data_IF_372886049303
#
_entry.id   IF_372886049303
#
_cell.length_a   1.000
_cell.length_b   1.000
_cell.length_c   1.000
_cell.angle_alpha   90.00
_cell.angle_beta   90.00
_cell.angle_gamma   90.00
#
_symmetry.space_group_name_H-M   'P 1'
#
loop_
_entity.id
_entity.type
_entity.pdbx_description
1 polymer ?
2 water ?
#
# COMPACT_ATOMS: atom_id res chain seq x y z
N UNK A 1 5.81 -26.70 20.34
CA UNK A 1 4.37 -26.84 20.14
C UNK A 1 3.85 -25.93 19.03
N UNK A 2 3.16 -24.86 19.39
CA UNK A 2 2.61 -23.93 18.41
C UNK A 2 3.25 -22.55 18.50
N UNK A 3 3.25 -21.84 17.37
CA UNK A 3 3.85 -20.51 17.25
C UNK A 3 3.06 -19.29 17.74
N UNK A 4 3.82 -18.24 18.08
CA UNK A 4 3.26 -16.96 18.49
C UNK A 4 3.85 -15.96 17.50
N UNK A 5 2.98 -15.19 16.86
CA UNK A 5 3.39 -14.21 15.85
C UNK A 5 3.15 -12.78 16.31
N UNK A 6 4.02 -11.86 15.87
CA UNK A 6 3.88 -10.43 16.17
C UNK A 6 3.77 -9.64 14.88
N UNK A 7 2.71 -8.83 14.78
CA UNK A 7 2.52 -7.98 13.60
C UNK A 7 2.62 -6.53 14.10
N UNK A 8 3.56 -5.78 13.52
CA UNK A 8 3.75 -4.38 13.89
C UNK A 8 2.90 -3.47 12.99
N UNK A 9 2.07 -2.62 13.63
CA UNK A 9 1.21 -1.71 12.89
C UNK A 9 -0.14 -1.50 13.56
N UNK A 10 -0.96 -0.60 13.01
CA UNK A 10 -2.28 -0.32 13.59
C UNK A 10 -3.36 0.08 12.58
N UNK A 11 -3.17 -0.29 11.32
CA UNK A 11 -4.15 0.04 10.29
C UNK A 11 -4.87 -1.16 9.69
N UNK A 12 -5.51 -0.93 8.53
CA UNK A 12 -6.23 -1.99 7.84
C UNK A 12 -5.33 -3.09 7.29
N UNK A 13 -4.16 -2.69 6.81
CA UNK A 13 -3.17 -3.62 6.28
C UNK A 13 -2.77 -4.64 7.35
N UNK A 14 -2.55 -4.14 8.56
CA UNK A 14 -2.16 -4.99 9.69
C UNK A 14 -3.29 -5.89 10.20
N UNK A 15 -4.52 -5.39 10.17
CA UNK A 15 -5.68 -6.17 10.57
C UNK A 15 -5.77 -7.35 9.57
N UNK A 16 -5.55 -7.07 8.28
CA UNK A 16 -5.58 -8.10 7.24
C UNK A 16 -4.45 -9.12 7.40
N UNK A 17 -3.22 -8.64 7.59
CA UNK A 17 -2.06 -9.53 7.77
C UNK A 17 -2.19 -10.43 9.00
N UNK A 18 -2.61 -9.85 10.12
CA UNK A 18 -2.78 -10.59 11.37
C UNK A 18 -3.92 -11.63 11.30
N UNK A 19 -5.01 -11.23 10.64
CA UNK A 19 -6.19 -12.07 10.44
C UNK A 19 -5.79 -13.31 9.62
N UNK A 20 -5.02 -13.07 8.56
CA UNK A 20 -4.54 -14.15 7.70
C UNK A 20 -3.55 -15.06 8.44
N UNK A 21 -2.60 -14.47 9.18
CA UNK A 21 -1.61 -15.24 9.94
C UNK A 21 -2.27 -16.19 10.93
N UNK A 22 -3.36 -15.72 11.56
CA UNK A 22 -4.09 -16.51 12.55
C UNK A 22 -4.80 -17.74 11.97
N UNK A 23 -4.96 -17.78 10.65
CA UNK A 23 -5.61 -18.90 10.00
C UNK A 23 -4.69 -20.12 9.91
N UNK A 24 -3.39 -19.90 10.10
CA UNK A 24 -2.39 -20.95 10.05
C UNK A 24 -2.52 -21.92 11.23
N UNK A 25 -2.51 -23.23 10.96
CA UNK A 25 -2.62 -24.23 12.04
C UNK A 25 -1.34 -24.27 12.89
N UNK A 26 -0.28 -23.65 12.39
CA UNK A 26 1.01 -23.58 13.08
C UNK A 26 0.96 -22.56 14.22
N UNK A 27 0.01 -21.63 14.13
CA UNK A 27 -0.13 -20.53 15.07
C UNK A 27 -1.22 -20.66 16.15
N UNK A 28 -0.88 -20.23 17.36
CA UNK A 28 -1.85 -20.25 18.48
C UNK A 28 -2.26 -18.85 18.92
N UNK A 29 -1.42 -17.85 18.63
CA UNK A 29 -1.70 -16.46 19.02
C UNK A 29 -0.98 -15.46 18.10
N UNK A 30 -1.65 -14.36 17.80
CA UNK A 30 -1.06 -13.29 17.00
C UNK A 30 -1.18 -11.99 17.77
N UNK A 31 -0.04 -11.38 18.11
CA UNK A 31 0.00 -10.11 18.83
C UNK A 31 0.10 -8.99 17.79
N UNK A 32 -0.53 -7.86 18.07
CA UNK A 32 -0.49 -6.72 17.16
C UNK A 32 -0.12 -5.47 17.95
N UNK A 33 0.99 -4.84 17.57
CA UNK A 33 1.48 -3.65 18.24
C UNK A 33 1.48 -2.40 17.36
N UNK A 34 0.59 -1.43 17.66
CA UNK A 34 -0.38 -1.46 18.76
C UNK A 34 -1.78 -1.96 18.39
N UNK A 35 -2.02 -2.18 17.10
CA UNK A 35 -3.33 -2.66 16.65
C UNK A 35 -4.44 -1.62 16.73
N UNK A 36 -5.67 -2.07 16.52
CA UNK A 36 -6.86 -1.21 16.56
C UNK A 36 -8.07 -1.98 17.10
N UNK A 37 -9.27 -1.43 16.95
CA UNK A 37 -10.47 -2.10 17.45
C UNK A 37 -10.78 -3.39 16.70
N UNK A 38 -10.47 -3.41 15.40
CA UNK A 38 -10.71 -4.59 14.59
C UNK A 38 -9.90 -5.78 15.01
N UNK A 39 -8.63 -5.56 15.35
CA UNK A 39 -7.75 -6.63 15.80
C UNK A 39 -8.13 -7.09 17.22
N UNK A 40 -8.54 -6.14 18.05
CA UNK A 40 -8.96 -6.44 19.42
C UNK A 40 -10.20 -7.35 19.40
N UNK A 41 -11.07 -7.15 18.41
CA UNK A 41 -12.30 -7.94 18.26
C UNK A 41 -12.09 -9.36 17.74
N UNK A 42 -10.96 -9.62 17.07
CA UNK A 42 -10.65 -10.95 16.55
C UNK A 42 -10.29 -11.89 17.71
N UNK A 43 -10.92 -13.07 17.80
CA UNK A 43 -10.63 -14.02 18.87
C UNK A 43 -9.14 -14.36 19.08
N UNK A 44 -8.44 -14.70 17.99
CA UNK A 44 -7.03 -15.08 18.04
C UNK A 44 -5.98 -13.96 18.14
N UNK A 45 -6.41 -12.71 18.02
CA UNK A 45 -5.46 -11.59 18.08
C UNK A 45 -5.49 -10.83 19.41
N UNK A 46 -4.33 -10.33 19.84
CA UNK A 46 -4.23 -9.57 21.08
C UNK A 46 -3.40 -8.31 20.86
N UNK A 47 -3.96 -7.14 21.21
CA UNK A 47 -3.24 -5.88 21.06
C UNK A 47 -2.21 -5.67 22.16
N UNK A 48 -1.08 -5.06 21.79
CA UNK A 48 0.02 -4.76 22.71
C UNK A 48 0.29 -3.25 22.55
N UNK A 49 0.17 -2.51 23.65
CA UNK A 49 0.35 -1.07 23.63
C UNK A 49 1.80 -0.57 23.55
N UNK A 50 2.39 -0.71 22.37
CA UNK A 50 3.77 -0.27 22.11
C UNK A 50 3.79 0.45 20.76
N UNK A 51 4.46 1.60 20.69
CA UNK A 51 4.54 2.37 19.46
C UNK A 51 5.44 1.74 18.40
N UNK A 52 5.09 1.97 17.14
CA UNK A 52 5.84 1.41 16.01
C UNK A 52 7.31 1.87 15.87
N UNK A 53 7.65 3.01 16.45
CA UNK A 53 9.04 3.50 16.39
C UNK A 53 9.80 3.27 17.69
N UNK A 54 9.16 2.59 18.64
CA UNK A 54 9.79 2.29 19.92
C UNK A 54 10.48 0.94 19.79
N UNK A 55 11.61 0.95 19.08
CA UNK A 55 12.39 -0.27 18.84
C UNK A 55 12.83 -1.03 20.10
N UNK A 56 13.39 -0.34 21.11
CA UNK A 56 13.80 -1.04 22.32
C UNK A 56 12.65 -1.81 22.98
N UNK A 57 11.46 -1.20 22.99
CA UNK A 57 10.29 -1.83 23.59
C UNK A 57 9.78 -3.01 22.76
N UNK A 58 9.79 -2.86 21.44
CA UNK A 58 9.36 -3.94 20.55
C UNK A 58 10.26 -5.16 20.70
N UNK A 59 11.57 -4.92 20.79
CA UNK A 59 12.56 -5.99 20.95
C UNK A 59 12.35 -6.70 22.29
N UNK A 60 12.21 -5.90 23.35
CA UNK A 60 12.01 -6.43 24.70
C UNK A 60 10.77 -7.34 24.76
N UNK A 61 9.70 -6.90 24.10
CA UNK A 61 8.47 -7.70 24.06
C UNK A 61 8.68 -9.02 23.32
N UNK A 62 9.25 -8.93 22.12
CA UNK A 62 9.50 -10.11 21.31
C UNK A 62 10.38 -11.14 22.04
N UNK A 63 11.35 -10.67 22.83
CA UNK A 63 12.23 -11.56 23.58
C UNK A 63 11.55 -12.22 24.78
N UNK A 64 10.83 -11.41 25.56
CA UNK A 64 10.11 -11.90 26.75
C UNK A 64 8.98 -12.86 26.43
N UNK A 65 8.26 -12.61 25.33
CA UNK A 65 7.16 -13.49 24.92
C UNK A 65 7.62 -14.62 24.00
N UNK A 66 8.90 -14.60 23.61
CA UNK A 66 9.48 -15.62 22.73
C UNK A 66 8.70 -15.77 21.41
N UNK A 67 8.58 -14.66 20.69
CA UNK A 67 7.87 -14.61 19.41
C UNK A 67 8.61 -15.41 18.35
N UNK A 68 7.87 -16.28 17.66
CA UNK A 68 8.45 -17.14 16.62
C UNK A 68 8.64 -16.46 15.27
N UNK A 69 7.79 -15.47 14.99
CA UNK A 69 7.87 -14.73 13.74
C UNK A 69 7.26 -13.33 13.86
N UNK A 70 7.99 -12.33 13.36
CA UNK A 70 7.52 -10.95 13.38
C UNK A 70 7.31 -10.52 11.93
N UNK A 71 6.17 -9.89 11.66
CA UNK A 71 5.83 -9.39 10.32
C UNK A 71 5.63 -7.88 10.45
N UNK A 72 6.41 -7.10 9.71
CA UNK A 72 6.31 -5.64 9.80
C UNK A 72 5.33 -5.03 8.80
N UNK A 73 4.43 -4.21 9.32
CA UNK A 73 3.43 -3.56 8.48
C UNK A 73 3.82 -2.25 7.80
N UNK A 74 4.03 -1.16 8.57
CA UNK A 74 4.38 0.17 8.05
C UNK A 74 5.86 0.50 7.77
N UNK A 75 6.05 1.60 7.04
CA UNK A 75 7.38 2.07 6.66
C UNK A 75 8.27 2.57 7.80
N UNK A 76 7.69 3.30 8.74
CA UNK A 76 8.46 3.86 9.86
C UNK A 76 9.44 2.91 10.58
N UNK A 77 8.94 1.80 11.15
CA UNK A 77 9.88 0.89 11.83
C UNK A 77 10.93 0.29 10.89
N UNK A 78 10.57 0.14 9.62
CA UNK A 78 11.49 -0.42 8.62
C UNK A 78 12.67 0.52 8.33
N UNK A 79 12.38 1.77 8.02
CA UNK A 79 13.46 2.73 7.75
C UNK A 79 14.26 3.03 9.02
N UNK A 80 13.71 2.69 10.18
CA UNK A 80 14.41 2.91 11.45
C UNK A 80 15.29 1.69 11.81
N UNK A 81 15.20 0.65 10.98
CA UNK A 81 16.02 -0.54 11.20
C UNK A 81 15.54 -1.62 12.16
N UNK A 82 14.23 -1.79 12.29
CA UNK A 82 13.71 -2.83 13.19
C UNK A 82 14.22 -4.21 12.76
N UNK A 83 14.34 -4.43 11.45
CA UNK A 83 14.82 -5.70 10.92
C UNK A 83 16.28 -5.95 11.31
N UNK A 84 17.12 -4.92 11.15
CA UNK A 84 18.55 -5.03 11.50
C UNK A 84 18.68 -5.41 12.97
N UNK A 85 17.90 -4.73 13.82
CA UNK A 85 17.89 -4.94 15.26
C UNK A 85 17.40 -6.32 15.69
N UNK A 86 16.27 -6.77 15.14
CA UNK A 86 15.72 -8.09 15.48
C UNK A 86 16.66 -9.21 15.02
N UNK A 87 17.20 -9.09 13.81
CA UNK A 87 18.10 -10.11 13.29
C UNK A 87 19.42 -10.19 14.10
N UNK A 88 19.83 -9.07 14.69
CA UNK A 88 21.04 -9.04 15.51
C UNK A 88 20.80 -9.80 16.80
N UNK A 89 19.55 -9.80 17.27
CA UNK A 89 19.14 -10.51 18.48
C UNK A 89 18.69 -11.95 18.19
N UNK A 90 18.90 -12.40 16.95
CA UNK A 90 18.53 -13.75 16.56
C UNK A 90 17.03 -14.05 16.50
N UNK A 91 16.25 -13.04 16.14
CA UNK A 91 14.80 -13.20 16.03
C UNK A 91 14.38 -13.24 14.56
N UNK A 92 13.40 -14.10 14.24
CA UNK A 92 12.89 -14.20 12.88
C UNK A 92 11.96 -13.04 12.58
N UNK A 93 12.25 -12.32 11.50
CA UNK A 93 11.45 -11.17 11.12
C UNK A 93 11.38 -11.02 9.59
N UNK A 94 10.20 -10.73 9.08
CA UNK A 94 9.97 -10.56 7.64
C UNK A 94 9.81 -9.09 7.28
N UNK A 95 10.75 -8.58 6.51
CA UNK A 95 10.75 -7.19 6.09
C UNK A 95 12.14 -6.79 5.67
N UNK A 96 12.30 -5.61 5.04
CA UNK A 96 13.62 -5.15 4.60
C UNK A 96 14.47 -4.47 5.68
N UNK A 97 15.79 -4.56 5.53
CA UNK A 97 16.71 -3.89 6.45
C UNK A 97 16.57 -2.40 6.14
N UNK A 98 17.08 -1.53 7.01
CA UNK A 98 16.96 -0.09 6.78
C UNK A 98 17.59 0.32 5.44
N UNK A 99 18.68 -0.33 5.07
CA UNK A 99 19.36 -0.04 3.81
C UNK A 99 18.52 -0.40 2.60
N UNK A 100 17.84 -1.53 2.66
CA UNK A 100 16.98 -1.97 1.56
C UNK A 100 15.71 -1.12 1.54
N UNK A 101 15.28 -0.68 2.72
CA UNK A 101 14.07 0.13 2.87
C UNK A 101 14.19 1.52 2.24
N UNK A 102 15.38 1.86 1.76
CA UNK A 102 15.64 3.15 1.10
C UNK A 102 14.81 3.30 -0.19
N UNK A 103 14.48 2.18 -0.82
CA UNK A 103 13.67 2.21 -2.06
C UNK A 103 12.42 3.06 -1.89
N UNK A 104 11.85 3.08 -0.69
CA UNK A 104 10.68 3.90 -0.42
C UNK A 104 11.08 5.17 0.35
N UNK A 105 11.88 4.98 1.40
CA UNK A 105 12.31 6.07 2.28
C UNK A 105 13.14 7.25 1.78
N UNK A 106 13.91 7.07 0.71
CA UNK A 106 14.76 8.12 0.18
C UNK A 106 14.45 8.43 -1.28
N UNK A 107 13.87 9.60 -1.54
CA UNK A 107 13.52 10.03 -2.90
C UNK A 107 14.75 10.13 -3.82
N UNK A 108 15.81 10.74 -3.29
CA UNK A 108 17.04 10.90 -4.05
C UNK A 108 17.65 9.55 -4.42
N UNK A 109 17.72 8.66 -3.42
CA UNK A 109 18.25 7.32 -3.61
C UNK A 109 17.54 6.57 -4.73
N UNK A 110 16.21 6.53 -4.63
CA UNK A 110 15.39 5.83 -5.62
C UNK A 110 15.54 6.37 -7.04
N UNK A 111 15.54 7.69 -7.18
CA UNK A 111 15.68 8.32 -8.48
C UNK A 111 17.01 7.94 -9.15
N UNK A 112 18.09 8.00 -8.38
CA UNK A 112 19.42 7.67 -8.87
C UNK A 112 19.55 6.19 -9.18
N UNK A 113 18.99 5.34 -8.31
CA UNK A 113 19.04 3.89 -8.49
C UNK A 113 18.37 3.45 -9.80
N UNK A 114 17.17 3.98 -10.05
CA UNK A 114 16.41 3.65 -11.24
C UNK A 114 17.15 4.08 -12.51
N UNK A 115 17.80 5.24 -12.44
CA UNK A 115 18.55 5.75 -13.58
C UNK A 115 19.79 4.89 -13.88
N UNK A 116 20.50 4.49 -12.82
CA UNK A 116 21.69 3.67 -12.98
C UNK A 116 21.41 2.30 -13.58
N UNK A 117 20.24 1.75 -13.30
CA UNK A 117 19.88 0.45 -13.84
C UNK A 117 18.95 0.52 -15.04
N UNK A 118 18.67 1.73 -15.51
CA UNK A 118 17.80 1.95 -16.66
C UNK A 118 16.45 1.24 -16.53
N UNK A 119 15.85 1.31 -15.33
CA UNK A 119 14.55 0.70 -15.08
C UNK A 119 13.50 1.72 -15.52
N UNK A 120 12.56 1.32 -16.40
CA UNK A 120 11.51 2.20 -16.90
C UNK A 120 10.71 2.90 -15.82
N UNK A 121 10.81 4.23 -15.80
CA UNK A 121 10.13 5.06 -14.81
C UNK A 121 9.72 6.40 -15.44
N UNK A 122 9.07 7.25 -14.64
CA UNK A 122 8.63 8.55 -15.11
C UNK A 122 9.59 9.67 -14.74
N UNK A 123 9.89 10.54 -15.70
CA UNK A 123 10.79 11.67 -15.49
C UNK A 123 10.09 12.75 -14.68
N UNK A 124 10.82 13.37 -13.76
CA UNK A 124 10.27 14.44 -12.92
C UNK A 124 11.38 15.25 -12.27
N UNK A 125 11.00 16.40 -11.71
CA UNK A 125 11.94 17.29 -11.04
C UNK A 125 11.18 18.34 -10.24
N UNK A 126 11.60 18.54 -8.99
CA UNK A 126 10.95 19.51 -8.11
C UNK A 126 11.46 20.93 -8.37
N UNK A 127 10.61 21.92 -8.09
CA UNK A 127 10.98 23.32 -8.29
C UNK A 127 10.39 24.25 -7.24
N UNK A 128 11.24 25.13 -6.72
CA UNK A 128 10.83 26.11 -5.71
C UNK A 128 10.69 27.50 -6.36
N UNK A 129 11.40 27.70 -7.46
CA UNK A 129 11.37 28.98 -8.19
C UNK A 129 11.36 28.80 -9.71
N UNK A 130 10.85 29.82 -10.40
CA UNK A 130 10.76 29.84 -11.85
C UNK A 130 12.02 30.38 -12.53
N UNK A 131 12.30 29.84 -13.72
CA UNK A 131 13.44 30.13 -14.60
C UNK A 131 14.16 28.79 -14.80
N UNK A 132 14.57 28.11 -13.70
CA UNK A 132 15.23 26.81 -13.89
C UNK A 132 14.12 25.82 -14.24
N UNK A 133 12.88 26.24 -13.98
CA UNK A 133 11.68 25.47 -14.27
C UNK A 133 11.38 25.56 -15.76
N UNK A 134 11.41 26.78 -16.27
CA UNK A 134 11.16 27.03 -17.70
C UNK A 134 12.25 26.38 -18.54
N UNK A 135 13.50 26.46 -18.04
CA UNK A 135 14.65 25.87 -18.73
C UNK A 135 14.42 24.37 -18.87
N UNK A 136 13.82 23.78 -17.83
CA UNK A 136 13.51 22.35 -17.79
C UNK A 136 12.35 22.08 -18.75
N UNK A 137 11.39 23.01 -18.78
CA UNK A 137 10.20 22.92 -19.64
C UNK A 137 10.53 22.89 -21.12
N UNK A 138 11.41 23.81 -21.54
CA UNK A 138 11.81 23.91 -22.94
C UNK A 138 12.73 22.80 -23.40
N UNK A 139 13.38 22.12 -22.45
CA UNK A 139 14.27 21.01 -22.76
C UNK A 139 13.44 19.74 -22.93
N UNK A 140 12.38 19.63 -22.14
CA UNK A 140 11.48 18.48 -22.19
C UNK A 140 10.36 18.66 -23.21
N UNK A 141 9.77 19.85 -23.24
CA UNK A 141 8.69 20.13 -24.16
C UNK A 141 7.37 19.53 -23.70
N UNK A 142 6.27 20.07 -24.24
CA UNK A 142 4.93 19.59 -23.90
C UNK A 142 4.52 18.47 -24.86
N UNK A 143 3.54 17.62 -24.47
CA UNK A 143 2.78 17.64 -23.20
C UNK A 143 3.66 17.38 -21.97
N UNK A 144 3.23 17.92 -20.84
CA UNK A 144 3.94 17.79 -19.58
C UNK A 144 2.93 18.06 -18.46
N UNK A 145 3.23 17.61 -17.25
CA UNK A 145 2.33 17.81 -16.12
C UNK A 145 2.96 18.66 -15.01
N UNK A 146 2.17 19.56 -14.42
CA UNK A 146 2.63 20.42 -13.35
C UNK A 146 1.74 20.23 -12.12
N UNK A 147 2.33 19.70 -11.05
CA UNK A 147 1.59 19.44 -9.81
C UNK A 147 2.05 20.39 -8.69
N UNK A 148 1.11 20.79 -7.83
CA UNK A 148 1.41 21.68 -6.71
C UNK A 148 1.93 20.90 -5.51
N UNK A 155 -1.66 20.37 -4.81
CA UNK A 155 -3.04 19.93 -4.88
C UNK A 155 -3.62 20.14 -6.29
N UNK A 156 -3.12 21.15 -7.00
CA UNK A 156 -3.58 21.42 -8.35
C UNK A 156 -2.72 20.67 -9.35
N UNK A 157 -3.36 19.96 -10.29
CA UNK A 157 -2.64 19.20 -11.30
C UNK A 157 -3.00 19.67 -12.71
N UNK A 158 -2.08 20.35 -13.38
CA UNK A 158 -2.32 20.84 -14.73
C UNK A 158 -1.63 20.04 -15.82
N UNK A 159 -2.44 19.42 -16.68
CA UNK A 159 -1.93 18.65 -17.81
C UNK A 159 -1.87 19.67 -18.94
N UNK A 160 -0.67 20.00 -19.37
CA UNK A 160 -0.48 20.98 -20.43
C UNK A 160 -0.13 20.34 -21.76
N UNK A 161 -0.88 20.69 -22.81
CA UNK A 161 -0.62 20.15 -24.15
C UNK A 161 0.34 21.06 -24.92
N UNK A 162 0.49 22.31 -24.46
CA UNK A 162 1.39 23.28 -25.09
C UNK A 162 2.34 23.96 -24.09
N UNK A 163 3.46 24.46 -24.61
CA UNK A 163 4.48 25.15 -23.82
C UNK A 163 3.92 26.39 -23.13
N UNK A 164 3.03 27.10 -23.82
CA UNK A 164 2.42 28.31 -23.28
C UNK A 164 1.51 27.96 -22.09
N UNK A 165 0.81 26.84 -22.20
CA UNK A 165 -0.08 26.38 -21.14
C UNK A 165 0.74 25.93 -19.93
N UNK A 166 1.87 25.29 -20.22
CA UNK A 166 2.78 24.79 -19.19
C UNK A 166 3.48 25.95 -18.48
N UNK A 167 4.17 26.80 -19.26
CA UNK A 167 4.87 27.97 -18.73
C UNK A 167 3.93 28.88 -17.95
N UNK A 168 2.67 28.91 -18.36
CA UNK A 168 1.67 29.73 -17.70
C UNK A 168 1.44 29.15 -16.31
N UNK A 169 1.20 27.85 -16.24
CA UNK A 169 0.95 27.13 -14.99
C UNK A 169 2.16 27.12 -14.06
N UNK A 170 3.33 26.83 -14.63
CA UNK A 170 4.57 26.74 -13.86
C UNK A 170 4.89 27.98 -13.02
N UNK A 171 4.41 29.15 -13.43
CA UNK A 171 4.64 30.34 -12.63
C UNK A 171 3.36 30.94 -12.05
N UNK A 172 2.28 30.17 -12.11
CA UNK A 172 0.99 30.57 -11.55
C UNK A 172 0.99 29.96 -10.15
N UNK A 173 1.44 28.71 -10.08
CA UNK A 173 1.52 27.95 -8.85
C UNK A 173 2.70 28.45 -8.01
N UNK A 174 3.71 28.97 -8.70
CA UNK A 174 4.92 29.49 -8.06
C UNK A 174 4.86 31.01 -7.84
N UNK A 175 3.69 31.59 -8.07
CA UNK A 175 3.49 33.03 -7.90
C UNK A 175 3.10 33.35 -6.46
N UNK A 176 3.99 34.05 -5.76
CA UNK A 176 3.75 34.42 -4.37
C UNK A 176 5.06 34.56 -3.63
N UNK A 177 4.97 34.92 -2.35
CA UNK A 177 6.16 35.09 -1.51
C UNK A 177 6.70 33.75 -1.02
N UNK A 178 7.90 33.41 -1.45
CA UNK A 178 8.55 32.15 -1.09
C UNK A 178 9.37 32.19 0.19
N UNK A 179 9.59 33.40 0.73
CA UNK A 179 10.39 33.55 1.95
C UNK A 179 9.74 32.97 3.20
N UNK A 180 10.48 32.06 3.86
CA UNK A 180 10.00 31.41 5.07
C UNK A 180 8.81 30.50 4.87
N UNK A 181 8.64 29.98 3.65
CA UNK A 181 7.51 29.11 3.35
C UNK A 181 7.92 27.89 2.53
N UNK A 182 7.99 26.74 3.22
CA UNK A 182 8.36 25.48 2.58
C UNK A 182 7.26 24.93 1.67
N UNK A 183 6.04 25.44 1.84
CA UNK A 183 4.92 24.99 1.02
C UNK A 183 4.87 25.60 -0.36
N UNK A 184 5.80 26.51 -0.62
CA UNK A 184 5.91 27.21 -1.90
C UNK A 184 6.72 26.36 -2.90
N UNK A 185 6.10 25.29 -3.41
CA UNK A 185 6.78 24.39 -4.34
C UNK A 185 5.87 23.62 -5.30
N UNK A 186 6.46 23.16 -6.40
CA UNK A 186 5.76 22.37 -7.42
C UNK A 186 6.66 21.25 -7.94
N UNK A 187 6.11 20.42 -8.83
CA UNK A 187 6.84 19.32 -9.44
C UNK A 187 6.40 19.18 -10.89
N UNK A 188 7.37 19.01 -11.80
CA UNK A 188 7.11 18.87 -13.22
C UNK A 188 7.43 17.44 -13.66
N UNK A 189 6.42 16.72 -14.14
CA UNK A 189 6.61 15.33 -14.57
C UNK A 189 6.11 15.05 -15.98
N UNK A 190 6.70 14.06 -16.63
CA UNK A 190 6.31 13.70 -17.98
C UNK A 190 4.90 13.14 -18.07
N UNK A 191 4.21 13.46 -19.16
CA UNK A 191 2.84 13.02 -19.40
C UNK A 191 2.79 11.57 -19.86
N UNK A 192 2.09 10.74 -19.09
CA UNK A 192 1.91 9.32 -19.38
C UNK A 192 0.43 9.02 -19.60
N UNK A 193 0.10 8.57 -20.79
CA UNK A 193 -1.27 8.26 -21.16
C UNK A 193 -1.58 6.76 -21.07
N UNK A 194 -1.81 6.28 -19.85
CA UNK A 194 -2.11 4.87 -19.66
C UNK A 194 -2.96 4.60 -18.43
N UNK A 195 -2.83 3.40 -17.88
CA UNK A 195 -3.59 3.00 -16.69
C UNK A 195 -2.70 2.57 -15.53
N UNK A 196 -3.05 3.00 -14.32
CA UNK A 196 -2.31 2.67 -13.12
C UNK A 196 -2.75 1.34 -12.53
N UNK A 197 -1.78 0.62 -11.97
CA UNK A 197 -2.03 -0.68 -11.33
C UNK A 197 -0.96 -0.95 -10.27
N UNK A 198 -1.30 -1.80 -9.30
CA UNK A 198 -0.39 -2.19 -8.22
C UNK A 198 0.13 -3.61 -8.49
N UNK A 199 1.42 -3.82 -8.24
CA UNK A 199 2.07 -5.11 -8.47
C UNK A 199 2.87 -5.45 -7.21
N UNK A 200 2.49 -6.52 -6.53
CA UNK A 200 3.17 -6.92 -5.28
C UNK A 200 3.79 -8.31 -5.33
N UNK A 201 5.01 -8.42 -4.79
CA UNK A 201 5.73 -9.70 -4.74
C UNK A 201 6.41 -9.90 -3.37
N UNK A 202 6.82 -11.13 -3.08
CA UNK A 202 7.55 -11.44 -1.84
C UNK A 202 8.99 -11.67 -2.32
N UNK A 203 9.96 -11.20 -1.53
CA UNK A 203 11.38 -11.34 -1.90
C UNK A 203 12.19 -11.90 -0.73
N UNK A 204 13.13 -12.81 -1.00
CA UNK A 204 13.96 -13.36 0.07
C UNK A 204 15.44 -13.01 -0.11
N UNK A 205 15.70 -12.14 -1.09
CA UNK A 205 17.06 -11.72 -1.38
C UNK A 205 17.46 -12.08 -2.79
N UNK A 206 17.33 -13.36 -3.13
CA UNK A 206 17.68 -13.90 -4.45
C UNK A 206 16.46 -14.42 -5.21
N UNK A 207 15.43 -14.80 -4.48
CA UNK A 207 14.22 -15.36 -5.08
C UNK A 207 13.02 -14.44 -4.96
N UNK A 208 12.16 -14.50 -5.96
CA UNK A 208 10.94 -13.68 -6.03
C UNK A 208 9.70 -14.54 -6.23
N UNK A 209 8.73 -14.39 -5.34
CA UNK A 209 7.46 -15.12 -5.44
C UNK A 209 6.36 -14.10 -5.68
N UNK A 210 5.81 -14.05 -6.90
CA UNK A 210 4.74 -13.11 -7.23
C UNK A 210 3.50 -13.37 -6.36
N UNK A 211 2.82 -12.30 -5.94
CA UNK A 211 1.64 -12.46 -5.12
C UNK A 211 0.36 -12.08 -5.87
N UNK A 212 0.06 -10.80 -5.98
CA UNK A 212 -1.16 -10.37 -6.67
C UNK A 212 -1.12 -8.94 -7.17
N UNK A 213 -2.08 -8.60 -8.01
CA UNK A 213 -2.21 -7.26 -8.58
C UNK A 213 -3.54 -6.64 -8.19
N UNK A 214 -3.67 -5.33 -8.41
CA UNK A 214 -4.90 -4.60 -8.10
C UNK A 214 -4.94 -3.20 -8.71
N UNK A 215 -6.13 -2.61 -8.73
CA UNK A 215 -6.34 -1.25 -9.22
C UNK A 215 -7.25 -0.58 -8.20
N UNK A 216 -7.13 0.73 -8.02
CA UNK A 216 -7.94 1.41 -7.03
C UNK A 216 -8.55 2.74 -7.49
N UNK A 217 -9.21 3.41 -6.54
CA UNK A 217 -9.85 4.71 -6.76
C UNK A 217 -9.37 5.67 -5.65
N UNK A 218 -8.61 6.69 -6.03
CA UNK A 218 -8.08 7.67 -5.09
C UNK A 218 -8.97 8.90 -4.87
N UNK A 219 -9.69 9.31 -5.90
CA UNK A 219 -10.58 10.47 -5.82
C UNK A 219 -11.72 10.21 -4.85
N UNK A 220 -12.04 11.20 -4.02
CA UNK A 220 -13.08 11.07 -3.00
C UNK A 220 -14.54 11.04 -3.48
N UNK A 221 -14.81 11.68 -4.62
CA UNK A 221 -16.18 11.73 -5.13
C UNK A 221 -16.50 10.74 -6.25
N UNK A 222 -17.79 10.47 -6.44
CA UNK A 222 -18.25 9.54 -7.47
C UNK A 222 -17.76 9.89 -8.88
N UNK A 223 -17.51 8.85 -9.67
CA UNK A 223 -17.00 8.96 -11.04
C UNK A 223 -15.61 9.58 -11.05
N UNK A 224 -14.91 9.45 -9.92
CA UNK A 224 -13.56 9.95 -9.75
C UNK A 224 -13.44 11.47 -9.80
N UNK A 225 -14.26 12.13 -8.98
CA UNK A 225 -14.27 13.60 -8.87
C UNK A 225 -13.78 14.04 -7.49
N UNK A 226 -13.65 15.34 -7.30
CA UNK A 226 -13.19 15.87 -6.02
C UNK A 226 -11.71 15.68 -5.75
N UNK A 227 -11.25 15.98 -4.52
CA UNK A 227 -9.84 15.84 -4.11
C UNK A 227 -9.36 14.40 -3.94
N UNK A 228 -8.05 14.21 -4.01
CA UNK A 228 -7.43 12.90 -3.84
C UNK A 228 -7.31 12.47 -2.39
N UNK A 229 -7.27 11.16 -2.18
CA UNK A 229 -7.15 10.58 -0.85
C UNK A 229 -6.09 9.48 -0.93
N UNK A 230 -5.96 8.70 0.14
CA UNK A 230 -5.02 7.61 0.16
C UNK A 230 -5.58 6.37 -0.52
N UNK A 231 -6.88 6.42 -0.85
CA UNK A 231 -7.55 5.32 -1.50
C UNK A 231 -8.94 5.09 -0.93
N UNK A 232 -9.96 5.13 -1.78
CA UNK A 232 -11.36 4.95 -1.34
C UNK A 232 -11.92 3.58 -1.71
N UNK A 233 -11.17 2.82 -2.50
CA UNK A 233 -11.61 1.49 -2.91
C UNK A 233 -10.60 0.82 -3.82
N UNK A 234 -10.64 -0.51 -3.88
CA UNK A 234 -9.72 -1.28 -4.71
C UNK A 234 -10.28 -2.66 -5.04
N UNK A 235 -9.73 -3.26 -6.10
CA UNK A 235 -10.15 -4.58 -6.54
C UNK A 235 -8.99 -5.40 -7.12
N UNK A 236 -9.11 -6.72 -7.01
CA UNK A 236 -8.08 -7.65 -7.48
C UNK A 236 -8.73 -8.85 -8.17
N UNK A 237 -8.12 -9.36 -9.25
CA UNK A 237 -6.85 -8.92 -9.86
C UNK A 237 -7.05 -7.69 -10.76
N UNK A 238 -5.94 -7.10 -11.20
CA UNK A 238 -5.99 -5.93 -12.08
C UNK A 238 -6.10 -6.42 -13.51
N UNK A 239 -7.24 -6.14 -14.18
CA UNK A 239 -7.46 -6.56 -15.57
C UNK A 239 -6.38 -6.08 -16.54
N UNK A 240 -5.89 -4.86 -16.35
CA UNK A 240 -4.86 -4.31 -17.23
C UNK A 240 -3.56 -5.10 -17.19
N UNK A 241 -3.32 -5.83 -16.10
CA UNK A 241 -2.11 -6.63 -15.98
C UNK A 241 -2.34 -8.01 -16.57
N UNK A 242 -2.17 -8.11 -17.89
CA UNK A 242 -2.34 -9.36 -18.61
C UNK A 242 -1.08 -10.19 -18.45
N UNK A 243 -1.04 -11.36 -19.10
CA UNK A 243 0.12 -12.23 -19.03
C UNK A 243 1.35 -11.55 -19.59
N UNK A 244 1.18 -10.82 -20.69
CA UNK A 244 2.28 -10.10 -21.32
C UNK A 244 2.79 -8.97 -20.42
N UNK A 245 1.86 -8.18 -19.89
CA UNK A 245 2.20 -7.07 -19.01
C UNK A 245 2.92 -7.60 -17.74
N UNK A 246 2.47 -8.75 -17.25
CA UNK A 246 3.06 -9.37 -16.07
C UNK A 246 4.53 -9.73 -16.36
N UNK A 247 4.77 -10.38 -17.49
CA UNK A 247 6.12 -10.80 -17.88
C UNK A 247 7.07 -9.61 -18.08
N UNK A 248 6.57 -8.56 -18.72
CA UNK A 248 7.38 -7.36 -18.95
C UNK A 248 7.75 -6.67 -17.62
N UNK A 249 6.85 -6.74 -16.64
CA UNK A 249 7.08 -6.16 -15.33
C UNK A 249 8.18 -6.91 -14.60
N UNK A 250 8.12 -8.24 -14.61
CA UNK A 250 9.14 -9.05 -13.94
C UNK A 250 10.51 -8.87 -14.61
N UNK A 251 10.53 -8.85 -15.94
CA UNK A 251 11.76 -8.70 -16.71
C UNK A 251 12.41 -7.32 -16.71
N UNK A 252 11.62 -6.28 -16.93
CA UNK A 252 12.14 -4.91 -16.99
C UNK A 252 12.21 -4.17 -15.66
N UNK A 253 11.36 -4.56 -14.72
CA UNK A 253 11.30 -3.86 -13.44
C UNK A 253 11.67 -4.66 -12.18
N UNK A 254 10.94 -5.73 -11.89
CA UNK A 254 11.17 -6.53 -10.69
C UNK A 254 12.53 -7.19 -10.55
N UNK A 255 12.94 -7.99 -11.53
CA UNK A 255 14.24 -8.65 -11.45
C UNK A 255 15.45 -7.70 -11.42
N UNK A 256 15.47 -6.69 -12.32
CA UNK A 256 16.60 -5.74 -12.33
C UNK A 256 16.74 -5.02 -10.97
N UNK A 257 15.60 -4.71 -10.36
CA UNK A 257 15.59 -4.04 -9.06
C UNK A 257 16.17 -4.93 -7.95
N UNK A 258 15.65 -6.15 -7.84
CA UNK A 258 16.10 -7.12 -6.83
C UNK A 258 17.58 -7.43 -6.98
N UNK A 259 18.01 -7.70 -8.21
CA UNK A 259 19.43 -8.01 -8.48
C UNK A 259 20.31 -6.79 -8.31
N UNK A 260 19.77 -5.61 -8.61
CA UNK A 260 20.52 -4.38 -8.47
C UNK A 260 20.77 -3.99 -7.02
N UNK A 261 19.79 -4.22 -6.15
CA UNK A 261 19.93 -3.90 -4.73
C UNK A 261 20.96 -4.84 -4.08
N UNK A 262 20.92 -6.11 -4.46
CA UNK A 262 21.84 -7.12 -3.94
C UNK A 262 23.27 -6.78 -4.37
N UNK A 263 23.42 -6.44 -5.65
CA UNK A 263 24.71 -6.08 -6.24
C UNK A 263 25.39 -4.88 -5.57
N UNK A 264 24.60 -4.01 -4.96
CA UNK A 264 25.12 -2.82 -4.30
C UNK A 264 25.25 -2.93 -2.78
N UNK A 265 25.13 -4.15 -2.26
CA UNK A 265 25.25 -4.38 -0.84
C UNK A 265 23.99 -4.12 -0.03
N UNK A 266 22.85 -3.98 -0.71
CA UNK A 266 21.56 -3.74 -0.04
C UNK A 266 20.53 -4.80 -0.38
N UNK A 267 20.88 -6.08 -0.17
CA UNK A 267 19.98 -7.21 -0.46
C UNK A 267 18.57 -6.94 0.06
N UNK A 268 17.58 -7.12 -0.81
CA UNK A 268 16.19 -6.86 -0.45
C UNK A 268 15.38 -8.08 -0.03
N UNK A 269 14.74 -7.98 1.14
CA UNK A 269 13.89 -9.05 1.67
C UNK A 269 12.59 -8.41 2.14
N UNK A 270 11.49 -9.14 2.02
CA UNK A 270 10.20 -8.62 2.45
C UNK A 270 9.26 -8.41 1.29
N UNK A 271 8.18 -7.67 1.52
CA UNK A 271 7.22 -7.36 0.46
C UNK A 271 7.73 -6.21 -0.39
N UNK A 272 7.55 -6.32 -1.70
CA UNK A 272 7.95 -5.25 -2.61
C UNK A 272 6.71 -4.87 -3.42
N UNK A 273 6.25 -3.66 -3.20
CA UNK A 273 5.09 -3.10 -3.88
C UNK A 273 5.56 -2.14 -4.97
N UNK A 274 5.03 -2.31 -6.18
CA UNK A 274 5.38 -1.45 -7.29
C UNK A 274 4.14 -0.81 -7.91
N UNK A 275 4.02 0.51 -7.77
CA UNK A 275 2.91 1.24 -8.36
C UNK A 275 3.31 1.51 -9.80
N UNK A 276 2.55 0.93 -10.73
CA UNK A 276 2.84 1.06 -12.17
C UNK A 276 1.86 1.91 -12.99
N UNK A 277 2.33 2.30 -14.17
CA UNK A 277 1.55 3.06 -15.15
C UNK A 277 1.76 2.28 -16.44
N UNK A 278 0.72 1.59 -16.89
CA UNK A 278 0.79 0.76 -18.10
C UNK A 278 0.24 1.53 -19.29
N UNK A 279 1.05 1.68 -20.35
CA UNK A 279 0.59 2.40 -21.53
C UNK A 279 -0.36 1.57 -22.39
N UNK A 280 -0.86 2.16 -23.48
CA UNK A 280 -1.78 1.49 -24.40
C UNK A 280 -1.22 0.22 -25.02
N UNK A 281 0.10 0.15 -25.18
CA UNK A 281 0.76 -1.01 -25.76
C UNK A 281 1.14 -2.09 -24.74
N UNK A 282 0.85 -1.85 -23.47
CA UNK A 282 1.18 -2.81 -22.43
C UNK A 282 2.59 -2.72 -21.86
N UNK A 283 3.22 -1.56 -22.01
CA UNK A 283 4.58 -1.36 -21.49
C UNK A 283 4.50 -0.69 -20.11
N UNK A 284 5.00 -1.39 -19.07
CA UNK A 284 4.99 -0.91 -17.69
C UNK A 284 6.10 0.08 -17.32
N UNK A 285 5.76 1.00 -16.42
CA UNK A 285 6.69 2.00 -15.90
C UNK A 285 6.44 2.17 -14.40
N UNK A 286 7.51 2.24 -13.62
CA UNK A 286 7.39 2.41 -12.16
C UNK A 286 7.15 3.86 -11.75
N UNK A 287 6.05 4.11 -11.03
CA UNK A 287 5.73 5.45 -10.55
C UNK A 287 6.38 5.59 -9.17
N UNK A 288 6.30 4.52 -8.38
CA UNK A 288 6.86 4.49 -7.03
C UNK A 288 6.97 3.09 -6.45
N UNK A 289 7.81 2.96 -5.42
CA UNK A 289 8.01 1.71 -4.72
C UNK A 289 7.60 1.87 -3.26
N UNK A 290 7.11 0.78 -2.68
CA UNK A 290 6.74 0.76 -1.26
C UNK A 290 7.48 -0.47 -0.75
N UNK A 291 8.18 -0.32 0.37
CA UNK A 291 8.95 -1.41 0.96
C UNK A 291 8.09 -2.28 1.88
N UNK A 292 6.80 -2.36 1.54
CA UNK A 292 5.82 -3.15 2.31
C UNK A 292 4.53 -3.26 1.50
N UNK A 293 3.59 -4.03 2.01
CA UNK A 293 2.30 -4.20 1.36
C UNK A 293 1.59 -2.83 1.27
N UNK A 294 0.96 -2.53 0.14
CA UNK A 294 0.26 -1.26 0.02
C UNK A 294 -0.87 -1.28 1.03
N UNK A 295 -1.13 -0.18 1.72
CA UNK A 295 -2.18 -0.15 2.75
C UNK A 295 -3.54 -0.74 2.35
N UNK A 296 -4.32 0.00 1.55
CA UNK A 296 -5.66 -0.46 1.15
C UNK A 296 -5.73 -1.78 0.37
N UNK A 297 -4.93 -1.89 -0.69
CA UNK A 297 -4.92 -3.10 -1.54
C UNK A 297 -4.74 -4.41 -0.80
N UNK A 298 -4.01 -4.38 0.31
CA UNK A 298 -3.74 -5.56 1.14
C UNK A 298 -5.02 -6.29 1.52
N UNK A 299 -6.06 -5.51 1.82
CA UNK A 299 -7.35 -6.03 2.24
C UNK A 299 -8.05 -6.94 1.24
N UNK A 300 -8.42 -6.42 0.04
CA UNK A 300 -9.08 -7.35 -0.89
C UNK A 300 -8.14 -8.47 -1.35
N UNK A 301 -6.84 -8.20 -1.38
CA UNK A 301 -5.87 -9.21 -1.77
C UNK A 301 -5.78 -10.37 -0.76
N UNK A 302 -5.76 -10.07 0.53
CA UNK A 302 -5.70 -11.12 1.55
C UNK A 302 -6.92 -12.02 1.51
N UNK A 303 -8.05 -11.46 1.07
CA UNK A 303 -9.30 -12.22 0.96
C UNK A 303 -9.23 -13.29 -0.13
N UNK A 304 -8.31 -13.10 -1.08
CA UNK A 304 -8.10 -14.04 -2.18
C UNK A 304 -6.96 -15.04 -1.94
N UNK A 305 -6.10 -14.76 -0.97
CA UNK A 305 -4.95 -15.62 -0.65
C UNK A 305 -5.35 -16.97 -0.05
N UNK A 306 -4.96 -18.06 -0.72
CA UNK A 306 -5.27 -19.39 -0.24
C UNK A 306 -4.06 -20.05 0.44
N UNK A 307 -2.87 -19.54 0.16
CA UNK A 307 -1.63 -20.04 0.74
C UNK A 307 -1.50 -19.61 2.19
N UNK A 308 -0.65 -20.32 2.94
CA UNK A 308 -0.39 -20.03 4.34
C UNK A 308 0.68 -18.94 4.38
N UNK A 309 0.30 -17.75 4.85
CA UNK A 309 1.19 -16.59 4.95
C UNK A 309 2.39 -16.83 5.86
N UNK A 310 2.16 -17.46 7.00
CA UNK A 310 3.22 -17.76 7.97
C UNK A 310 4.25 -18.71 7.35
N UNK A 311 3.76 -19.74 6.68
CA UNK A 311 4.64 -20.73 6.03
C UNK A 311 5.53 -20.04 4.99
N UNK A 312 4.94 -19.15 4.19
CA UNK A 312 5.68 -18.43 3.16
C UNK A 312 6.71 -17.48 3.75
N UNK A 313 6.34 -16.76 4.82
CA UNK A 313 7.25 -15.83 5.47
C UNK A 313 8.45 -16.56 6.08
N UNK A 314 8.20 -17.72 6.68
CA UNK A 314 9.29 -18.51 7.28
C UNK A 314 10.26 -19.02 6.21
N UNK A 315 9.72 -19.49 5.09
CA UNK A 315 10.56 -19.97 4.00
C UNK A 315 11.45 -18.83 3.49
N UNK A 316 10.87 -17.63 3.42
CA UNK A 316 11.62 -16.45 2.96
C UNK A 316 12.76 -16.10 3.93
N UNK A 317 12.51 -16.28 5.23
CA UNK A 317 13.53 -15.98 6.25
C UNK A 317 14.73 -16.93 6.18
N UNK A 318 14.53 -18.12 5.63
CA UNK A 318 15.62 -19.08 5.49
C UNK A 318 16.07 -19.23 4.03
N UNK A 319 15.73 -18.22 3.22
CA UNK A 319 16.08 -18.15 1.80
C UNK A 319 15.61 -19.33 0.93
N UNK A 320 14.44 -19.86 1.23
CA UNK A 320 13.90 -20.99 0.46
C UNK A 320 12.58 -20.66 -0.23
N UNK A 321 12.39 -19.39 -0.57
CA UNK A 321 11.16 -18.94 -1.22
C UNK A 321 10.94 -19.58 -2.59
N UNK A 322 12.04 -19.97 -3.25
CA UNK A 322 11.98 -20.61 -4.56
C UNK A 322 11.44 -22.05 -4.52
N UNK A 323 11.21 -22.56 -3.30
CA UNK A 323 10.67 -23.90 -3.12
C UNK A 323 9.17 -23.87 -2.80
N UNK A 324 8.60 -22.67 -2.84
CA UNK A 324 7.19 -22.48 -2.53
C UNK A 324 6.37 -21.93 -3.70
N UNK A 325 5.05 -22.07 -3.58
CA UNK A 325 4.11 -21.56 -4.57
C UNK A 325 3.05 -20.75 -3.81
N UNK A 326 2.40 -19.84 -4.52
CA UNK A 326 1.34 -19.03 -3.92
C UNK A 326 0.02 -19.34 -4.65
N UNK A 327 -0.96 -19.83 -3.90
CA UNK A 327 -2.28 -20.20 -4.44
C UNK A 327 -3.27 -19.07 -4.18
N UNK A 328 -4.08 -18.77 -5.20
CA UNK A 328 -5.07 -17.70 -5.15
C UNK A 328 -6.45 -18.14 -5.59
N UNK A 329 -7.47 -17.57 -4.96
CA UNK A 329 -8.86 -17.87 -5.29
C UNK A 329 -9.11 -17.29 -6.68
N UNK A 330 -9.81 -18.05 -7.52
CA UNK A 330 -10.12 -17.63 -8.88
C UNK A 330 -11.09 -16.43 -8.90
N UNK A 331 -11.89 -16.31 -7.84
CA UNK A 331 -12.84 -15.21 -7.70
C UNK A 331 -12.14 -13.87 -7.50
N UNK A 332 -12.72 -12.84 -8.08
CA UNK A 332 -12.20 -11.48 -7.93
C UNK A 332 -12.65 -10.98 -6.56
N UNK A 333 -12.00 -9.93 -6.06
CA UNK A 333 -12.34 -9.34 -4.78
C UNK A 333 -12.40 -7.82 -4.92
N UNK A 334 -13.22 -7.19 -4.10
CA UNK A 334 -13.40 -5.73 -4.14
C UNK A 334 -13.68 -5.20 -2.74
N UNK A 335 -13.07 -4.06 -2.42
CA UNK A 335 -13.26 -3.45 -1.12
C UNK A 335 -13.70 -2.00 -1.21
N UNK A 336 -14.63 -1.61 -0.33
CA UNK A 336 -15.14 -0.24 -0.29
C UNK A 336 -14.82 0.41 1.05
N UNK A 337 -14.19 1.58 1.01
CA UNK A 337 -13.82 2.30 2.22
C UNK A 337 -14.95 3.17 2.77
N UNK A 338 -15.21 3.04 4.08
CA UNK A 338 -16.21 3.85 4.75
C UNK A 338 -15.38 4.89 5.54
N UNK A 339 -15.56 6.16 5.19
CA UNK A 339 -14.79 7.25 5.81
C UNK A 339 -15.60 8.21 6.67
N UNK A 340 -14.88 9.02 7.45
CA UNK A 340 -15.48 10.04 8.32
C UNK A 340 -15.73 11.30 7.47
N UNK A 341 -16.95 11.84 7.57
CA UNK A 341 -17.30 13.04 6.81
C UNK A 341 -16.28 14.15 6.90
N UNK A 342 -15.90 14.69 5.74
CA UNK A 342 -14.91 15.77 5.71
C UNK A 342 -13.59 15.33 5.08
N UNK A 343 -13.21 14.07 5.29
CA UNK A 343 -11.98 13.51 4.73
C UNK A 343 -12.02 13.65 3.20
N UNK A 344 -10.86 13.91 2.54
CA UNK A 344 -9.48 14.11 2.99
C UNK A 344 -9.16 15.37 3.79
N UNK A 345 -10.16 16.23 4.00
CA UNK A 345 -9.96 17.43 4.79
C UNK A 345 -10.15 17.11 6.26
N UNK A 346 -10.62 18.08 7.03
CA UNK A 346 -10.85 17.89 8.46
C UNK A 346 -12.06 16.99 8.72
N UNK A 347 -12.00 16.22 9.81
CA UNK A 347 -13.09 15.31 10.16
C UNK A 347 -13.19 15.18 11.68
N UNK A 348 -14.29 14.58 12.14
CA UNK A 348 -14.53 14.37 13.56
C UNK A 348 -14.26 12.90 13.95
N UNK A 349 -13.77 12.69 15.17
CA UNK A 349 -13.49 11.34 15.68
C UNK A 349 -14.30 11.14 16.96
N UNK A 350 -14.40 9.88 17.40
CA UNK A 350 -15.13 9.59 18.62
C UNK A 350 -16.57 9.17 18.45
N UNK A 351 -17.03 9.03 17.22
CA UNK A 351 -18.41 8.61 16.96
C UNK A 351 -18.55 7.10 17.09
N UNK A 352 -19.59 6.67 17.81
CA UNK A 352 -19.86 5.24 18.01
C UNK A 352 -20.31 4.59 16.70
N UNK A 353 -19.67 3.46 16.37
CA UNK A 353 -20.01 2.74 15.15
C UNK A 353 -21.07 1.67 15.45
N UNK A 354 -22.16 1.70 14.68
CA UNK A 354 -23.26 0.75 14.84
C UNK A 354 -23.35 -0.26 13.71
N UNK A 355 -23.91 -1.43 14.02
CA UNK A 355 -24.10 -2.45 13.00
C UNK A 355 -22.92 -3.32 12.60
N UNK A 356 -21.85 -3.33 13.38
CA UNK A 356 -20.69 -4.16 13.04
C UNK A 356 -21.07 -5.65 13.13
N UNK A 357 -20.50 -6.49 12.25
CA UNK A 357 -20.81 -7.93 12.26
C UNK A 357 -20.33 -8.64 13.53
N UNK A 358 -21.20 -9.48 14.09
CA UNK A 358 -20.89 -10.23 15.31
C UNK A 358 -20.17 -11.54 15.00
N UNK A 359 -20.27 -11.98 13.75
CA UNK A 359 -19.64 -13.22 13.30
C UNK A 359 -19.09 -13.02 11.90
N UNK A 360 -18.02 -13.76 11.59
CA UNK A 360 -17.40 -13.70 10.27
C UNK A 360 -18.02 -14.75 9.36
N UNK A 361 -18.43 -14.35 8.16
CA UNK A 361 -19.02 -15.28 7.21
C UNK A 361 -18.11 -15.47 5.99
N UNK A 362 -18.02 -16.71 5.50
CA UNK A 362 -17.18 -17.04 4.36
C UNK A 362 -17.53 -16.24 3.10
N UNK A 363 -16.50 -15.66 2.46
CA UNK A 363 -16.71 -14.89 1.25
C UNK A 363 -16.62 -13.38 1.38
N UNK A 364 -16.52 -12.88 2.61
CA UNK A 364 -16.44 -11.45 2.84
C UNK A 364 -15.82 -11.12 4.18
N UNK A 365 -15.37 -9.88 4.35
CA UNK A 365 -14.73 -9.48 5.60
C UNK A 365 -14.69 -7.97 5.81
N UNK A 366 -14.96 -7.53 7.03
CA UNK A 366 -14.91 -6.11 7.37
C UNK A 366 -13.59 -5.82 8.11
N UNK A 367 -12.68 -5.13 7.43
CA UNK A 367 -11.38 -4.78 8.02
C UNK A 367 -11.42 -3.37 8.62
N UNK A 368 -10.78 -3.21 9.79
CA UNK A 368 -10.73 -1.93 10.49
C UNK A 368 -9.42 -1.18 10.25
N UNK A 369 -9.53 0.13 10.09
CA UNK A 369 -8.38 0.99 9.92
C UNK A 369 -8.38 1.98 11.10
N UNK A 370 -9.03 3.13 10.92
CA UNK A 370 -9.08 4.12 11.98
C UNK A 370 -10.20 3.90 12.98
N UNK A 371 -10.04 2.91 13.87
CA UNK A 371 -11.04 2.61 14.90
C UNK A 371 -10.35 2.25 16.21
N UNK A 372 -11.04 2.49 17.32
CA UNK A 372 -10.50 2.16 18.64
C UNK A 372 -11.62 1.84 19.62
N UNK A 373 -11.26 1.17 20.72
CA UNK A 373 -12.24 0.82 21.75
C UNK A 373 -12.43 1.98 22.71
N UNK A 374 -13.69 2.25 23.06
CA UNK A 374 -14.02 3.33 23.98
C UNK A 374 -14.52 2.74 25.30
N UNK A 378 -19.04 1.04 22.29
CA UNK A 378 -17.84 0.20 22.38
C UNK A 378 -16.78 0.65 21.39
N UNK A 379 -17.06 0.51 20.09
CA UNK A 379 -16.12 0.90 19.04
C UNK A 379 -16.45 2.30 18.50
N UNK A 380 -15.43 3.16 18.47
CA UNK A 380 -15.60 4.53 17.98
C UNK A 380 -14.63 4.87 16.86
N UNK A 381 -14.96 5.86 16.03
CA UNK A 381 -14.11 6.29 14.92
C UNK A 381 -12.80 6.88 15.43
N UNK A 382 -11.73 6.71 14.67
CA UNK A 382 -10.41 7.20 15.07
C UNK A 382 -9.49 7.43 13.87
N UNK A 383 -10.01 8.09 12.84
CA UNK A 383 -9.22 8.37 11.65
C UNK A 383 -10.09 8.73 10.47
N UNK A 384 -9.46 9.20 9.39
CA UNK A 384 -10.20 9.57 8.19
C UNK A 384 -10.84 8.37 7.53
N UNK A 385 -10.02 7.36 7.22
CA UNK A 385 -10.54 6.14 6.62
C UNK A 385 -10.77 5.20 7.81
N UNK A 386 -12.03 4.85 8.02
CA UNK A 386 -12.44 4.02 9.15
C UNK A 386 -12.53 2.51 8.92
N UNK A 387 -13.23 2.10 7.86
CA UNK A 387 -13.42 0.68 7.55
C UNK A 387 -13.24 0.39 6.06
N UNK A 388 -13.07 -0.90 5.76
CA UNK A 388 -12.97 -1.38 4.39
C UNK A 388 -13.74 -2.70 4.33
N UNK A 389 -14.91 -2.66 3.70
CA UNK A 389 -15.76 -3.83 3.56
C UNK A 389 -15.36 -4.53 2.26
N UNK A 390 -14.90 -5.78 2.39
CA UNK A 390 -14.43 -6.54 1.24
C UNK A 390 -15.28 -7.78 0.95
N UNK A 391 -15.37 -8.17 -0.32
CA UNK A 391 -16.14 -9.33 -0.75
C UNK A 391 -15.62 -9.98 -2.02
N UNK A 392 -15.85 -11.28 -2.13
CA UNK A 392 -15.45 -12.08 -3.30
C UNK A 392 -16.63 -12.25 -4.28
N UNK A 393 -16.30 -12.45 -5.55
CA UNK A 393 -17.32 -12.64 -6.57
C UNK A 393 -16.71 -13.18 -7.85
N UNK A 394 -17.49 -13.94 -8.62
CA UNK A 394 -16.98 -14.52 -9.88
C UNK A 394 -16.61 -13.47 -10.93
N UNK A 395 -17.14 -12.26 -10.75
CA UNK A 395 -16.85 -11.13 -11.62
C UNK A 395 -16.74 -9.93 -10.70
N UNK A 396 -16.13 -8.85 -11.17
CA UNK A 396 -16.00 -7.63 -10.37
C UNK A 396 -17.40 -7.07 -10.09
N UNK A 397 -18.33 -7.30 -11.02
CA UNK A 397 -19.71 -6.84 -10.85
C UNK A 397 -20.37 -7.56 -9.68
N UNK A 398 -20.14 -8.87 -9.58
CA UNK A 398 -20.70 -9.67 -8.50
C UNK A 398 -20.03 -9.30 -7.17
N UNK A 399 -18.71 -9.11 -7.20
CA UNK A 399 -17.98 -8.75 -5.98
C UNK A 399 -18.46 -7.39 -5.44
N UNK A 400 -18.72 -6.44 -6.35
CA UNK A 400 -19.19 -5.12 -5.96
C UNK A 400 -20.54 -5.20 -5.25
N UNK A 401 -21.44 -6.03 -5.80
CA UNK A 401 -22.77 -6.20 -5.21
C UNK A 401 -22.72 -6.79 -3.79
N UNK A 402 -21.88 -7.82 -3.60
CA UNK A 402 -21.73 -8.48 -2.31
C UNK A 402 -21.14 -7.50 -1.29
N UNK A 403 -20.14 -6.74 -1.71
CA UNK A 403 -19.47 -5.78 -0.83
C UNK A 403 -20.43 -4.72 -0.29
N UNK A 404 -21.20 -4.10 -1.19
CA UNK A 404 -22.15 -3.06 -0.77
C UNK A 404 -23.28 -3.64 0.08
N UNK A 405 -23.68 -4.88 -0.22
CA UNK A 405 -24.73 -5.55 0.54
C UNK A 405 -24.23 -5.81 1.97
N UNK A 406 -22.93 -6.07 2.09
CA UNK A 406 -22.32 -6.37 3.37
C UNK A 406 -22.20 -5.15 4.30
N UNK A 407 -22.28 -3.94 3.74
CA UNK A 407 -22.18 -2.76 4.58
C UNK A 407 -23.51 -2.06 4.91
N UNK A 408 -24.61 -2.75 4.62
CA UNK A 408 -25.97 -2.25 4.85
C UNK A 408 -26.29 -1.78 6.28
N UNK A 409 -25.95 -2.60 7.28
CA UNK A 409 -26.22 -2.30 8.69
C UNK A 409 -25.26 -1.34 9.39
N UNK A 410 -24.09 -1.10 8.78
CA UNK A 410 -23.06 -0.25 9.39
C UNK A 410 -23.26 1.26 9.21
N UNK A 411 -23.07 2.00 10.30
CA UNK A 411 -23.22 3.46 10.25
C UNK A 411 -22.76 4.20 11.51
N UNK A 412 -22.45 5.49 11.33
CA UNK A 412 -22.06 6.41 12.39
C UNK A 412 -22.36 7.81 11.86
N UNK A 413 -22.41 8.79 12.76
CA UNK A 413 -22.70 10.18 12.35
C UNK A 413 -21.77 10.73 11.28
N UNK A 414 -22.36 11.05 10.12
CA UNK A 414 -21.65 11.61 8.98
C UNK A 414 -20.75 10.68 8.17
N UNK A 415 -20.96 9.37 8.29
CA UNK A 415 -20.17 8.40 7.54
C UNK A 415 -20.51 8.50 6.07
N UNK A 416 -19.58 8.11 5.21
CA UNK A 416 -19.82 8.13 3.76
C UNK A 416 -18.84 7.22 3.02
N UNK A 417 -19.16 6.92 1.77
CA UNK A 417 -18.32 6.09 0.91
C UNK A 417 -18.67 6.35 -0.55
N UNK A 418 -17.79 5.91 -1.46
CA UNK A 418 -18.01 6.03 -2.88
C UNK A 418 -19.04 4.94 -3.17
N UNK A 419 -19.98 5.22 -4.06
CA UNK A 419 -21.01 4.24 -4.38
C UNK A 419 -20.75 3.49 -5.69
N UNK A 420 -19.65 3.81 -6.36
CA UNK A 420 -19.32 3.21 -7.64
C UNK A 420 -17.94 2.55 -7.76
N UNK A 421 -17.39 2.09 -6.65
CA UNK A 421 -16.07 1.44 -6.69
C UNK A 421 -16.06 0.29 -7.70
N UNK A 422 -15.16 0.39 -8.68
CA UNK A 422 -15.06 -0.64 -9.72
C UNK A 422 -15.92 -0.39 -10.94
N UNK A 423 -16.50 0.79 -11.06
CA UNK A 423 -17.37 1.10 -12.19
C UNK A 423 -16.73 0.97 -13.57
N UNK A 424 -15.47 1.43 -13.69
CA UNK A 424 -14.72 1.34 -14.95
C UNK A 424 -14.46 -0.13 -15.33
N UNK A 425 -14.11 -0.94 -14.33
CA UNK A 425 -13.85 -2.37 -14.57
C UNK A 425 -15.13 -3.12 -14.95
N UNK A 426 -16.24 -2.73 -14.33
CA UNK A 426 -17.53 -3.35 -14.59
C UNK A 426 -17.99 -3.08 -16.03
N UNK A 427 -17.71 -1.87 -16.54
CA UNK A 427 -18.05 -1.52 -17.92
C UNK A 427 -17.05 -2.22 -18.86
N UNK A 428 -15.93 -2.65 -18.28
CA UNK A 428 -14.84 -3.32 -18.98
C UNK A 428 -13.97 -2.37 -19.78
#
# INVERSE_FOLDING_TARGET
>A
EFMKVLVIGNGGREHALAWKAAQSPLVETVFVAPGNAGTALEPALQNVAIGVTDIPALLDFAQNEKIDLTIVGPEAPLVKGVVDTFRAAGLKIFGPTAGAAQLEGSKAFTKDFLARHKIPTAEYQNFTEVEPALAYLREKGAPIVIKADGLAAGKGVIVAMTLEEAEAAVHDMLAGNAFGDAGHRIVIEEFLDGEEASFIVMVDGEHVLPMATSQDHKRVGDKDTGPNTGGMGAYSPAPVVTDDVHQRTMERIIWPTVKGMAAEGNTYTGFLYAGLMIDKQGNPKVIEFNCRFGDLETQPIMLRMKSDLVELCLAACESKLDEKTSEWDERASLGVVMAAGGYPGDYRTGDVIHGLPLEEVAGGKVFHAGTKLADDEQVVTNGGRVLCVTALGHTVAEAQKRAYALMTDIHWDDCFCRKDIGWRAIEREQN
#
